data_IF_249391445063
#
_entry.id   IF_249391445063
#
_cell.length_a   1.000
_cell.length_b   1.000
_cell.length_c   1.000
_cell.angle_alpha   90.00
_cell.angle_beta   90.00
_cell.angle_gamma   90.00
#
_symmetry.space_group_name_H-M   'P 1'
#
loop_
_entity.id
_entity.type
_entity.pdbx_description
1 polymer ?
#
# COMPACT_ATOMS: atom_id res chain seq x y z
N UNK A 1 3.90 -14.94 3.12
CA UNK A 1 4.34 -14.64 1.74
C UNK A 1 4.78 -13.51 1.26
N UNK A 2 5.23 -13.03 0.28
CA UNK A 2 5.55 -11.62 -0.03
C UNK A 2 4.49 -11.20 -0.33
N UNK A 3 3.77 -9.83 0.04
CA UNK A 3 2.45 -9.54 -0.99
C UNK A 3 2.81 -9.32 -2.32
N UNK A 4 4.19 -8.54 -2.17
CA UNK A 4 4.30 -7.49 -3.24
C UNK A 4 4.99 -8.54 -4.28
N UNK A 5 5.55 -10.07 -4.17
CA UNK A 5 5.90 -10.56 -5.37
C UNK A 5 4.62 -11.42 -6.45
N UNK A 6 3.56 -11.16 -5.67
CA UNK A 6 2.35 -11.36 -6.67
C UNK A 6 1.57 -10.46 -7.86
N UNK A 7 2.45 -9.24 -7.45
CA UNK A 7 2.36 -8.51 -8.72
C UNK A 7 3.67 -8.32 -9.98
N UNK A 8 3.44 -8.16 -11.01
CA UNK A 8 4.10 -8.03 -12.26
C UNK A 8 5.38 -7.54 -11.88
N UNK A 9 6.74 -7.55 -12.33
CA UNK A 9 8.01 -7.09 -12.16
C UNK A 9 8.00 -5.66 -12.44
N UNK A 10 7.61 -4.88 -12.96
CA UNK A 10 7.18 -3.44 -13.23
C UNK A 10 6.81 -2.97 -12.37
N UNK A 11 5.88 -3.16 -11.28
CA UNK A 11 5.02 -2.97 -10.43
C UNK A 11 5.63 -3.26 -9.06
N UNK A 12 6.33 -4.70 -8.52
CA UNK A 12 6.85 -5.19 -7.90
C UNK A 12 8.20 -5.03 -7.32
N UNK A 13 8.97 -4.71 -8.35
CA UNK A 13 10.77 -4.29 -8.45
C UNK A 13 10.73 -2.61 -7.44
N UNK A 14 10.07 -1.94 -8.10
CA UNK A 14 10.18 -0.78 -7.27
C UNK A 14 9.08 -0.36 -6.28
N UNK A 15 8.14 -1.28 -5.80
CA UNK A 15 7.44 -1.53 -4.38
C UNK A 15 8.16 -2.09 -3.83
N UNK A 16 9.04 -3.18 -4.01
CA UNK A 16 9.60 -4.03 -2.57
C UNK A 16 10.66 -2.89 -2.34
N UNK A 17 11.60 -2.30 -3.31
CA UNK A 17 12.95 -1.63 -3.22
C UNK A 17 12.06 -0.33 -1.97
N UNK A 18 11.02 0.16 -2.45
CA UNK A 18 10.61 1.74 -1.41
C UNK A 18 9.97 0.92 -0.24
N UNK A 19 9.40 0.09 -0.51
CA UNK A 19 9.37 -0.45 1.56
C UNK A 19 9.95 -1.49 2.17
N UNK A 20 10.90 -1.61 1.38
CA UNK A 20 12.27 -1.66 2.39
C UNK A 20 13.22 -0.29 2.54
N UNK A 21 12.59 0.51 2.37
CA UNK A 21 13.20 1.89 2.25
C UNK A 21 14.33 2.35 1.82
N UNK A 22 14.81 1.52 0.90
CA UNK A 22 15.65 1.73 -0.34
C UNK A 22 15.79 2.94 -1.40
N UNK A 23 16.36 3.56 -1.46
CA UNK A 23 16.52 5.07 -2.18
C UNK A 23 16.31 3.94 -3.86
N UNK A 24 15.24 4.69 -4.78
CA UNK A 24 14.82 4.62 -6.20
C UNK A 24 15.08 5.56 -6.89
N UNK A 25 16.20 4.85 -8.55
CA UNK A 25 16.35 6.07 -8.60
C UNK A 25 15.45 6.49 -9.33
N UNK A 26 15.51 8.32 -9.55
CA UNK A 26 14.19 9.06 -10.23
C UNK A 26 13.22 9.65 -9.02
N UNK A 27 12.76 9.07 -7.98
CA UNK A 27 12.07 9.13 -6.99
C UNK A 27 12.81 10.62 -5.86
N UNK A 28 11.96 11.23 -4.81
CA UNK A 28 12.36 12.05 -4.01
C UNK A 28 11.97 11.85 -2.92
N UNK A 29 12.18 11.86 -1.98
CA UNK A 29 11.88 11.87 -0.69
C UNK A 29 11.30 13.69 -0.18
N UNK A 30 10.17 13.78 0.59
CA UNK A 30 10.12 15.33 0.74
C UNK A 30 9.02 14.89 2.21
N UNK A 31 9.18 16.15 2.97
CA UNK A 31 8.46 16.46 4.06
C UNK A 31 7.28 16.11 4.06
N UNK A 32 6.07 15.76 5.05
CA UNK A 32 4.85 15.78 5.23
C UNK A 32 4.36 17.15 4.83
N UNK A 33 4.85 18.36 4.99
CA UNK A 33 4.27 19.32 4.97
C UNK A 33 4.26 20.16 3.23
N UNK A 34 5.24 19.30 2.64
CA UNK A 34 5.56 19.79 1.12
C UNK A 34 4.31 19.36 0.33
N UNK A 35 3.57 18.45 0.74
CA UNK A 35 2.09 17.75 -0.02
C UNK A 35 1.16 17.57 0.86
N UNK A 36 0.36 18.02 1.66
CA UNK A 36 -0.50 17.58 2.67
C UNK A 36 -1.74 16.80 2.32
N UNK A 37 -2.21 17.84 0.97
CA UNK A 37 -3.31 16.56 0.52
C UNK A 37 -2.63 15.48 -0.40
N UNK A 38 -1.41 15.30 -1.14
CA UNK A 38 -1.31 13.74 -1.45
C UNK A 38 -1.31 13.04 -0.01
N UNK A 39 -0.64 13.38 1.54
CA UNK A 39 -0.80 12.40 2.27
C UNK A 39 -1.85 12.14 3.00
N UNK A 40 -3.03 12.96 2.59
CA UNK A 40 -4.82 12.63 2.87
C UNK A 40 -5.23 11.79 1.84
N UNK A 41 -4.48 12.34 0.76
CA UNK A 41 -5.08 11.61 -0.22
C UNK A 41 -5.15 9.83 -0.12
N UNK A 42 -3.55 9.64 -0.41
CA UNK A 42 -2.76 8.52 -0.47
C UNK A 42 -3.03 7.60 0.95
N UNK A 43 -3.03 8.39 2.25
CA UNK A 43 -3.32 7.85 3.66
C UNK A 43 -4.79 7.23 3.88
N UNK A 44 -5.87 8.15 2.84
CA UNK A 44 -7.23 7.23 2.83
C UNK A 44 -7.43 6.28 2.07
N UNK A 45 -6.57 6.50 0.76
CA UNK A 45 -6.42 5.26 -0.08
C UNK A 45 -6.11 3.85 0.73
N UNK A 46 -4.58 3.98 1.33
CA UNK A 46 -4.15 2.93 2.09
C UNK A 46 -5.30 2.43 3.21
N UNK A 47 -5.99 3.17 4.00
CA UNK A 47 -7.19 3.19 5.32
C UNK A 47 -8.20 2.25 4.82
N UNK A 48 -8.35 2.84 3.68
CA UNK A 48 -9.63 2.10 2.52
C UNK A 48 -8.98 0.65 2.13
N UNK A 49 -7.81 0.10 1.93
CA UNK A 49 -7.40 -0.81 1.66
C UNK A 49 -8.04 -1.81 3.08
N UNK A 50 -7.28 -1.26 4.36
CA UNK A 50 -6.90 -1.84 5.47
C UNK A 50 -8.55 -2.01 5.67
N UNK A 51 -9.38 -1.26 5.82
CA UNK A 51 -10.92 -1.28 6.19
C UNK A 51 -11.38 -2.97 5.36
N UNK A 52 -11.39 -2.61 3.99
CA UNK A 52 -11.97 -3.80 2.73
C UNK A 52 -10.90 -5.22 3.83
N UNK A 53 -9.60 -5.15 3.92
CA UNK A 53 -9.38 -6.49 4.37
C UNK A 53 -9.97 -7.02 5.58
N UNK A 54 -9.86 -5.94 6.85
CA UNK A 54 -10.34 -6.68 8.07
C UNK A 54 -12.33 -6.75 7.52
N UNK A 55 -12.91 -6.68 6.89
CA UNK A 55 -14.16 -7.04 6.68
C UNK A 55 -14.45 -8.70 6.34
N UNK A 56 -12.68 -8.77 5.97
CA UNK A 56 -12.52 -9.95 4.93
C UNK A 56 -12.59 -11.71 5.80
N UNK A 57 -12.35 -11.02 7.71
CA UNK A 57 -12.34 -11.92 8.47
C UNK A 57 -13.85 -12.05 9.26
N UNK A 58 -14.82 -11.58 8.92
CA UNK A 58 -16.24 -11.48 9.31
C UNK A 58 -17.13 -13.32 9.33
N UNK A 59 -17.27 -13.60 9.65
CA UNK A 59 -18.07 -14.86 9.35
C UNK A 59 -19.44 -14.60 9.38
N UNK A 60 -20.00 -15.19 7.70
CA UNK A 60 -21.06 -15.06 7.48
C UNK A 60 -21.15 -14.74 5.59
N UNK A 61 -20.32 -13.94 5.27
CA UNK A 61 -20.02 -13.69 3.65
C UNK A 61 -18.39 -13.53 3.70
N UNK A 62 -17.69 -14.59 3.39
CA UNK A 62 -16.50 -14.82 2.88
C UNK A 62 -16.41 -14.13 1.45
N UNK A 63 -16.52 -13.04 1.54
CA UNK A 63 -16.25 -12.40 0.16
C UNK A 63 -14.91 -12.68 -0.67
N UNK A 64 -14.29 -13.34 -0.17
CA UNK A 64 -12.51 -13.89 -0.29
C UNK A 64 -12.25 -15.26 -0.88
N UNK A 65 -13.66 -16.08 -1.54
CA UNK A 65 -13.56 -17.02 -2.51
C UNK A 65 -13.12 -18.33 -1.82
N UNK A 66 -13.41 -18.14 -0.60
CA UNK A 66 -12.62 -19.52 0.14
C UNK A 66 -11.06 -18.84 0.46
N UNK A 67 -10.35 -18.53 0.30
CA UNK A 67 -8.95 -18.24 0.85
C UNK A 67 -8.52 -17.09 1.17
N UNK A 68 -7.88 -17.45 2.40
CA UNK A 68 -7.54 -16.63 3.47
C UNK A 68 -6.73 -15.57 2.67
N UNK A 69 -6.76 -14.09 3.02
CA UNK A 69 -5.40 -13.05 2.58
C UNK A 69 -5.97 -12.38 1.12
N UNK A 70 -6.89 -13.17 0.80
CA UNK A 70 -7.72 -12.61 -0.83
C UNK A 70 -8.95 -11.76 -0.68
N UNK A 71 -9.09 -10.22 -0.71
CA UNK A 71 -10.73 -9.98 -1.34
C UNK A 71 -10.27 -9.67 -2.72
N UNK A 72 -11.48 -10.39 -3.47
CA UNK A 72 -11.98 -10.22 -5.15
C UNK A 72 -12.81 -9.06 -5.42
N UNK A 73 -12.45 -8.32 -5.92
CA UNK A 73 -13.93 -7.62 -6.53
C UNK A 73 -14.38 -7.81 -7.36
N UNK A 74 -15.50 -6.99 -7.70
CA UNK A 74 -16.44 -6.97 -9.03
C UNK A 74 -15.55 -6.13 -9.93
N UNK A 75 -15.36 -6.00 -11.07
CA UNK A 75 -14.55 -5.35 -12.14
C UNK A 75 -13.04 -5.18 -12.15
N UNK A 76 -12.43 -6.63 -11.14
CA UNK A 76 -10.55 -6.89 -12.16
C UNK A 76 -9.52 -6.45 -11.15
N UNK A 77 -10.19 -5.81 -10.04
CA UNK A 77 -8.96 -5.82 -9.00
C UNK A 77 -8.82 -6.52 -7.72
N UNK A 78 -7.65 -7.22 -8.15
CA UNK A 78 -7.40 -7.88 -6.69
C UNK A 78 -6.84 -7.55 -5.58
N UNK A 79 -7.10 -7.50 -3.92
CA UNK A 79 -6.46 -7.27 -3.02
C UNK A 79 -5.88 -8.66 -2.58
N UNK A 80 -4.36 -9.04 -2.32
CA UNK A 80 -4.01 -9.90 -1.60
C UNK A 80 -3.01 -9.25 0.04
N UNK A 81 -3.35 -9.97 0.80
CA UNK A 81 -2.47 -9.29 2.20
C UNK A 81 -2.26 -10.66 3.30
N UNK A 82 -1.58 -10.14 3.82
CA UNK A 82 -0.57 -10.96 4.55
C UNK A 82 -0.82 -10.23 6.22
N UNK A 83 -0.92 -11.23 7.48
CA UNK A 83 -1.01 -10.39 8.72
C UNK A 83 -2.10 -10.65 9.12
N UNK A 84 -2.85 -9.81 10.71
CA UNK A 84 -3.78 -10.38 11.41
C UNK A 84 -4.66 -8.87 11.91
N UNK A 85 -5.63 -8.47 10.68
CA UNK A 85 -6.00 -7.22 10.68
C UNK A 85 -7.08 -7.71 11.83
N UNK A 86 -7.29 -8.46 12.85
CA UNK A 86 -7.97 -7.89 14.36
C UNK A 86 -7.60 -7.72 15.90
N UNK A 87 -5.86 -7.89 15.68
CA UNK A 87 -5.28 -7.52 16.57
C UNK A 87 -4.61 -6.34 16.29
N UNK A 88 -5.01 -5.31 17.55
CA UNK A 88 -4.93 -4.02 17.35
C UNK A 88 -3.09 -3.61 17.38
N UNK A 89 -1.90 -4.56 17.61
CA UNK A 89 -0.79 -4.98 17.56
C UNK A 89 -0.60 -5.40 16.48
N UNK A 90 -0.84 -6.05 15.30
CA UNK A 90 -0.51 -6.97 14.81
C UNK A 90 0.01 -5.93 13.42
N UNK A 91 0.92 -6.67 12.64
CA UNK A 91 1.21 -6.19 10.89
C UNK A 91 0.83 -6.42 10.24
N UNK A 92 0.22 -5.69 9.45
CA UNK A 92 -0.60 -6.29 8.41
C UNK A 92 0.03 -5.67 6.84
N UNK A 93 -0.09 -6.31 6.17
CA UNK A 93 0.61 -6.10 4.30
C UNK A 93 -0.54 -6.30 3.71
N UNK A 94 -0.80 -5.47 2.56
CA UNK A 94 -1.61 -5.48 1.73
C UNK A 94 -0.90 -5.05 -0.01
N UNK A 95 -1.80 -5.89 -0.95
CA UNK A 95 -1.20 -5.11 -1.96
C UNK A 95 -2.57 -5.20 -3.05
N UNK A 96 -2.91 -4.13 -3.72
CA UNK A 96 -3.86 -4.08 -4.67
C UNK A 96 -2.93 -3.96 -5.95
N UNK A 97 -3.62 -5.12 -7.07
CA UNK A 97 -3.44 -5.86 -7.44
C UNK A 97 -5.21 -5.22 -9.12
N UNK A 98 -4.28 -3.72 -9.53
CA UNK A 98 -5.35 -3.51 -10.63
C UNK A 98 -4.06 -2.92 -11.68
N UNK A 99 -3.12 -3.95 -12.08
CA UNK A 99 -2.66 -3.65 -13.51
C UNK A 99 -2.91 -4.26 -14.61
N UNK A 100 -4.22 -4.23 -14.38
CA UNK A 100 -4.94 -4.69 -15.93
C UNK A 100 -5.28 -3.33 -16.86
N UNK A 101 -5.28 -1.95 -14.95
CA UNK A 101 -5.50 -0.78 -14.86
C UNK A 101 -4.18 0.26 -15.65
N UNK A 102 -2.99 -0.61 -15.17
CA UNK A 102 -1.49 -0.20 -14.89
C UNK A 102 -1.29 0.27 -14.00
N UNK A 103 -1.91 0.12 -13.11
CA UNK A 103 -1.28 0.69 -11.05
C UNK A 103 -1.31 -1.03 -10.54
N UNK A 104 -0.24 -0.34 -9.35
CA UNK A 104 -0.69 -1.42 -7.92
C UNK A 104 -0.32 -0.24 -6.88
N UNK A 105 -0.80 -0.85 -5.67
CA UNK A 105 -0.41 -0.17 -4.33
C UNK A 105 -0.13 -1.17 -3.32
N UNK A 106 0.53 -0.81 -2.92
CA UNK A 106 1.09 -1.57 -1.20
C UNK A 106 1.02 -0.92 -0.32
N UNK A 107 0.25 -1.56 0.70
CA UNK A 107 -0.09 -0.30 2.33
C UNK A 107 0.42 -1.38 3.43
N UNK A 108 1.30 -1.32 4.37
CA UNK A 108 1.54 -1.70 5.21
C UNK A 108 1.15 -1.22 6.44
N UNK A 109 0.21 -1.53 7.82
CA UNK A 109 0.15 -1.16 8.94
C UNK A 109 0.37 -1.90 9.79
N UNK A 110 1.86 -0.95 11.20
CA UNK A 110 2.28 -1.81 12.10
C UNK A 110 1.61 -0.91 13.31
N UNK A 111 0.45 -2.18 13.54
CA UNK A 111 -0.71 -1.95 14.33
C UNK A 111 -1.25 -0.38 14.65
N UNK A 112 -0.89 0.56 15.98
CA UNK A 112 -1.28 1.72 15.96
C UNK A 112 -0.17 2.86 15.59
N UNK A 113 1.11 2.16 14.97
CA UNK A 113 2.61 2.98 15.14
C UNK A 113 2.70 3.08 13.80
N UNK A 114 2.12 2.69 12.78
CA UNK A 114 2.72 3.56 11.11
C UNK A 114 1.72 3.05 10.60
N UNK A 115 1.87 4.15 9.21
CA UNK A 115 0.92 3.18 7.95
C UNK A 115 2.23 3.96 6.84
N UNK A 116 2.25 2.56 6.05
CA UNK A 116 2.95 2.87 5.12
C UNK A 116 2.26 2.87 3.49
N UNK A 117 1.73 3.82 2.98
CA UNK A 117 1.22 3.80 1.53
C UNK A 117 1.78 3.82 0.37
N UNK A 118 2.07 2.90 -0.49
CA UNK A 118 2.53 3.45 -1.78
C UNK A 118 1.88 2.50 -3.17
N UNK A 119 1.94 3.92 -3.94
CA UNK A 119 1.46 3.69 -5.22
C UNK A 119 2.35 3.41 -6.17
N UNK A 120 2.19 2.88 -7.14
CA UNK A 120 3.01 2.62 -8.68
C UNK A 120 1.59 2.32 -9.56
N UNK A 121 1.95 3.85 -10.47
CA UNK A 121 1.21 3.72 -11.70
C UNK A 121 2.05 3.68 -12.95
N UNK A 122 1.37 3.40 -13.84
CA UNK A 122 2.35 3.52 -15.41
C UNK A 122 1.53 4.78 -15.67
N UNK A 123 2.19 5.64 -16.38
CA UNK A 123 1.99 6.29 -17.07
C UNK A 123 2.50 7.05 -18.48
N UNK A 124 2.28 7.98 -19.63
CA UNK A 124 2.64 7.95 -20.85
C UNK A 124 4.36 8.36 -21.22
N UNK A 125 4.80 8.65 -19.80
CA UNK A 125 6.18 9.05 -19.74
C UNK A 125 7.07 8.10 -19.17
N UNK A 126 6.71 7.08 -18.31
CA UNK A 126 6.85 5.85 -17.77
C UNK A 126 6.61 5.75 -16.40
N UNK A 127 6.93 4.64 -15.37
CA UNK A 127 6.48 4.43 -14.54
C UNK A 127 6.56 5.43 -13.45
N UNK A 128 5.33 6.16 -12.39
CA UNK A 128 5.34 6.69 -11.39
C UNK A 128 5.53 5.89 -10.37
N UNK A 129 5.99 6.41 -9.38
CA UNK A 129 5.75 5.77 -7.38
C UNK A 129 5.65 7.48 -6.92
N UNK A 130 4.06 6.93 -6.17
CA UNK A 130 3.75 8.00 -5.02
C UNK A 130 3.10 7.26 -3.61
N UNK A 131 4.05 7.27 -2.27
CA UNK A 131 3.95 6.88 -1.24
C UNK A 131 3.74 8.02 0.16
N UNK A 132 3.05 7.60 0.94
CA UNK A 132 3.67 8.24 2.51
C UNK A 132 3.65 7.47 3.26
N UNK A 133 4.76 7.83 4.22
CA UNK A 133 5.47 6.92 5.05
C UNK A 133 4.95 7.41 6.37
N UNK A 134 3.90 7.21 7.51
CA UNK A 134 3.62 7.89 8.38
C UNK A 134 3.99 6.65 9.51
N UNK A 135 4.24 7.74 10.75
CA UNK A 135 5.11 6.92 12.14
C UNK A 135 4.70 7.71 13.60
N UNK A 136 3.79 7.25 14.26
CA UNK A 136 3.22 7.93 15.20
C UNK A 136 4.48 8.06 16.19
N UNK A 137 4.55 9.13 16.40
CA UNK A 137 5.66 9.41 17.71
C UNK A 137 5.36 10.23 18.65
N UNK A 138 6.31 9.91 19.99
CA UNK A 138 5.65 10.88 21.19
C UNK A 138 5.52 12.20 20.61
N UNK A 139 5.80 13.08 19.89
CA UNK A 139 5.31 13.99 19.20
C UNK A 139 4.21 14.59 18.45
N UNK A 140 3.83 13.58 17.83
CA UNK A 140 2.46 13.81 16.71
C UNK A 140 2.80 12.69 16.02
N UNK A 141 2.53 12.97 14.29
CA UNK A 141 2.11 12.00 13.18
C UNK A 141 3.90 12.34 12.56
N UNK A 142 4.65 11.92 12.50
CA UNK A 142 6.13 12.05 11.82
C UNK A 142 5.99 11.33 10.42
N UNK A 143 6.99 11.08 9.37
CA UNK A 143 7.15 10.61 8.13
C UNK A 143 7.60 11.91 6.95
N UNK A 144 7.32 10.90 6.15
CA UNK A 144 8.12 11.39 4.53
C UNK A 144 6.98 10.90 3.26
N UNK A 145 6.68 11.67 2.54
CA UNK A 145 6.52 11.20 0.94
C UNK A 145 7.62 10.83 0.39
N UNK A 146 7.04 10.00 -0.60
CA UNK A 146 8.10 9.36 -1.86
C UNK A 146 7.60 9.77 -3.12
N UNK A 147 7.85 10.59 -3.75
CA UNK A 147 7.17 10.67 -5.37
C UNK A 147 8.60 10.91 -6.31
N UNK A 148 7.83 10.19 -7.34
CA UNK A 148 8.90 10.25 -8.76
C UNK A 148 9.00 9.80 -9.93
N UNK A 149 9.42 9.40 -10.94
CA UNK A 149 9.52 8.46 -11.76
C UNK A 149 10.17 7.11 -11.24
N UNK A 150 10.06 6.04 -11.25
CA UNK A 150 10.42 4.65 -11.38
C UNK A 150 10.85 3.57 -12.91
N UNK A 151 11.86 3.48 -12.85
CA UNK A 151 12.12 2.59 -13.63
C UNK A 151 14.04 2.47 -14.16
#
# INVERSE_FOLDING_TARGET
MNVISTLPRWASSPLQKIADKQPVPGTQQLPLQAAPELVDQVSQMGMGVLNMVAMDEQPGEDLAMGQPGVVVPQEGITIRYEGDVTKAQGTVEAVVDATGEGQAMYVRRDGAKGLDTVIIAKDPQGTVAQGVFLEQSPLGMDGYIVAGQVG
#
